data_IF_132942769509
#
_entry.id   IF_132942769509
#
_cell.length_a   1.000
_cell.length_b   1.000
_cell.length_c   1.000
_cell.angle_alpha   90.00
_cell.angle_beta   90.00
_cell.angle_gamma   90.00
#
_symmetry.space_group_name_H-M   'P 1'
#
loop_
_entity.id
_entity.type
_entity.pdbx_description
1 polymer ?
#
# COMPACT_ATOMS: atom_id res chain seq x y z
N UNK A 1 4.61 13.99 2.88
CA UNK A 1 4.42 12.53 3.69
C UNK A 1 5.76 12.25 3.81
N UNK A 2 6.77 11.64 4.84
CA UNK A 2 7.95 11.10 5.14
C UNK A 2 7.77 9.64 4.86
N UNK A 3 8.32 9.08 4.16
CA UNK A 3 8.37 7.63 4.29
C UNK A 3 9.94 7.33 4.52
N UNK A 4 9.99 5.99 5.39
CA UNK A 4 11.03 5.71 5.70
C UNK A 4 11.75 4.27 4.40
N UNK A 5 12.90 5.25 3.79
CA UNK A 5 13.12 4.26 1.98
C UNK A 5 13.48 3.32 2.81
N UNK A 6 14.04 2.34 4.00
CA UNK A 6 14.15 1.15 4.47
C UNK A 6 12.95 0.56 5.21
N UNK A 7 11.66 0.49 4.69
CA UNK A 7 11.09 0.08 5.32
C UNK A 7 9.54 0.16 4.50
N UNK A 8 9.24 -1.19 4.03
CA UNK A 8 7.97 -0.76 3.20
C UNK A 8 7.17 -0.17 3.20
N UNK A 9 6.23 0.12 3.14
CA UNK A 9 4.82 0.71 3.15
C UNK A 9 3.89 0.67 2.43
N UNK A 10 2.33 0.32 3.41
CA UNK A 10 1.24 -0.26 2.43
C UNK A 10 0.34 0.50 2.62
N UNK A 11 -0.43 1.03 1.65
CA UNK A 11 -1.58 2.22 2.02
C UNK A 11 -2.58 1.40 2.15
N UNK A 12 -3.34 1.53 3.16
CA UNK A 12 -4.54 0.77 3.59
C UNK A 12 -5.65 1.72 2.98
N UNK A 13 -6.89 2.00 2.61
CA UNK A 13 -7.90 2.77 2.96
C UNK A 13 -9.43 2.36 2.17
N UNK A 14 -10.32 2.64 2.35
CA UNK A 14 -11.55 2.41 2.16
C UNK A 14 -11.66 3.14 0.59
N UNK A 15 -11.40 3.62 0.17
CA UNK A 15 -11.09 4.43 -1.24
C UNK A 15 -10.01 4.58 -1.62
N UNK A 16 -9.89 3.88 -2.95
CA UNK A 16 -8.59 4.02 -3.87
C UNK A 16 -9.20 3.95 -5.35
N UNK A 17 -9.00 5.34 -5.77
CA UNK A 17 -8.58 5.89 -7.47
C UNK A 17 -6.77 5.52 -7.92
N UNK A 18 -7.26 5.91 -8.68
CA UNK A 18 -5.79 5.93 -9.88
C UNK A 18 -5.11 7.70 -9.27
N UNK A 19 -5.56 8.76 -8.82
CA UNK A 19 -5.20 9.63 -8.43
C UNK A 19 -4.49 9.68 -7.26
N UNK A 20 -5.20 8.87 -6.25
CA UNK A 20 -4.53 8.03 -5.20
C UNK A 20 -3.23 7.11 -4.73
N UNK A 21 -3.64 6.45 -5.82
CA UNK A 21 -2.27 5.33 -6.42
C UNK A 21 -1.22 6.22 -6.63
N UNK A 22 -1.36 6.77 -7.38
CA UNK A 22 0.14 7.93 -8.29
C UNK A 22 0.68 8.95 -7.19
N UNK A 23 -0.36 9.74 -5.85
CA UNK A 23 0.00 10.31 -4.72
C UNK A 23 0.96 9.35 -4.41
N UNK A 24 0.54 8.06 -3.76
CA UNK A 24 0.82 7.48 -2.82
C UNK A 24 2.29 6.73 -3.34
N UNK A 25 2.50 6.59 -4.67
CA UNK A 25 3.91 5.99 -5.13
C UNK A 25 4.35 7.31 -5.14
N UNK A 26 4.57 8.55 -5.95
CA UNK A 26 5.27 9.21 -5.37
C UNK A 26 6.11 9.58 -4.39
N UNK A 27 5.20 9.30 -3.09
CA UNK A 27 5.42 9.17 -2.07
C UNK A 27 6.03 8.10 -1.30
N UNK A 28 6.42 7.30 -2.20
CA UNK A 28 7.22 5.88 -1.50
C UNK A 28 6.08 4.85 -1.09
N UNK A 29 5.13 4.95 -1.00
CA UNK A 29 4.17 3.87 -0.62
C UNK A 29 4.05 2.43 -1.81
N UNK A 30 4.57 1.35 -1.72
CA UNK A 30 5.20 0.04 -2.10
C UNK A 30 3.93 -0.62 -2.44
N UNK A 31 2.71 -0.60 -2.01
CA UNK A 31 1.64 -1.21 -2.04
C UNK A 31 0.49 -0.89 -1.63
N UNK A 32 -0.55 -1.43 -1.22
CA UNK A 32 -1.68 -0.64 -1.94
C UNK A 32 -3.14 -2.11 -1.50
N UNK A 33 -3.78 -1.19 0.02
CA UNK A 33 -4.92 -2.29 0.53
C UNK A 33 -6.21 -1.79 0.31
N UNK A 34 -7.17 -2.49 -0.03
CA UNK A 34 -8.60 -1.82 -0.27
C UNK A 34 -9.25 -2.06 1.00
N UNK A 35 -9.83 -1.21 2.09
CA UNK A 35 -10.96 -2.20 2.94
C UNK A 35 -11.96 -2.86 1.99
N UNK A 36 -12.95 -3.55 3.10
CA UNK A 36 -12.91 -4.53 3.99
C UNK A 36 -11.27 -5.15 3.65
N UNK A 37 -10.75 -5.07 4.41
CA UNK A 37 -9.56 -6.23 4.59
C UNK A 37 -9.90 -7.52 5.29
N UNK A 38 -9.57 -8.54 4.88
CA UNK A 38 -8.85 -10.07 5.06
C UNK A 38 -7.72 -10.45 5.10
N UNK A 39 -7.53 -11.33 5.84
CA UNK A 39 -6.10 -11.93 6.09
C UNK A 39 -5.59 -12.69 5.32
N UNK A 40 -6.05 -12.70 3.96
CA UNK A 40 -5.87 -13.51 2.80
C UNK A 40 -5.10 -12.11 2.08
N UNK A 41 -5.76 -10.65 2.12
CA UNK A 41 -5.13 -10.09 1.23
C UNK A 41 -4.23 -9.27 1.99
N UNK A 42 -4.35 -9.23 3.15
CA UNK A 42 -2.83 -8.06 4.29
C UNK A 42 -1.87 -9.61 3.41
N UNK A 43 -1.81 -11.00 3.44
CA UNK A 43 -0.75 -11.73 3.65
C UNK A 43 -0.68 -11.68 2.22
N UNK A 44 -1.01 -11.32 0.94
CA UNK A 44 -0.85 -11.23 -0.71
C UNK A 44 -0.21 -9.69 -0.53
N UNK A 45 -0.59 -8.75 -0.04
CA UNK A 45 -0.36 -7.51 -0.04
C UNK A 45 1.45 -7.27 0.43
N UNK A 46 1.38 -8.66 1.88
CA UNK A 46 2.38 -8.02 2.78
C UNK A 46 3.98 -8.80 1.44
N UNK A 47 3.14 -9.83 0.76
CA UNK A 47 4.23 -10.58 0.05
C UNK A 47 4.83 -10.15 -1.02
N UNK A 48 3.55 -9.08 -1.75
CA UNK A 48 3.93 -8.46 -2.54
C UNK A 48 4.74 -7.45 -2.58
N UNK A 49 4.75 -6.71 -1.19
CA UNK A 49 5.52 -5.16 -0.62
C UNK A 49 7.26 -5.98 -0.52
N UNK A 50 7.38 -6.85 -0.17
CA UNK A 50 8.42 -7.55 0.27
C UNK A 50 9.44 -8.54 -0.74
N UNK A 51 8.73 -8.93 -1.68
CA UNK A 51 9.50 -9.32 -3.39
C UNK A 51 9.96 -8.30 -3.38
#
# INVERSE_FOLDING_TARGET
MNTRPNIPSILCSGSIDQGLKGKARAAGIREFLAKPISMGSIAETVRKALD
#
